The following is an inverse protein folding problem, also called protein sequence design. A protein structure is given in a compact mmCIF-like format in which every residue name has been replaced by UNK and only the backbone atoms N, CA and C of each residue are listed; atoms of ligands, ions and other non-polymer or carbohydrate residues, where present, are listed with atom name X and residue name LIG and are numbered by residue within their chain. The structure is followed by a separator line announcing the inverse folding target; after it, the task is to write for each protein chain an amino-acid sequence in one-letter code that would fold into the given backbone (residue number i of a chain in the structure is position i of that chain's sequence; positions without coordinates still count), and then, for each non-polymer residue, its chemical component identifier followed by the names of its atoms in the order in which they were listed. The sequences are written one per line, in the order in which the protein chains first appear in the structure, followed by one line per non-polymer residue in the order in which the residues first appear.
data_IF_871227081176
#
_entry.id   IF_871227081176
#
_cell.length_a   1.000
_cell.length_b   1.000
_cell.length_c   1.000
_cell.angle_alpha   90.00
_cell.angle_beta   90.00
_cell.angle_gamma   90.00
#
_symmetry.space_group_name_H-M   'P 1'
#
loop_
_entity.id
_entity.type
_entity.pdbx_description
1 polymer ?
#
# COMPACT_ATOMS: atom_id res chain seq x y z
N UNK A 1 -17.56 -0.61 -16.82
CA UNK A 1 -16.34 -1.58 -15.84
C UNK A 1 -15.55 -1.18 -14.61
N UNK A 2 -16.12 -2.39 -13.14
CA UNK A 2 -15.23 -2.05 -12.28
C UNK A 2 -13.99 -2.51 -11.96
N UNK A 3 -13.14 -1.98 -11.36
CA UNK A 3 -11.43 -2.18 -11.31
C UNK A 3 -11.51 -3.33 -10.57
N UNK A 4 -10.53 -4.57 -11.54
CA UNK A 4 -10.75 -6.01 -10.46
C UNK A 4 -8.96 -6.12 -9.53
N UNK A 5 -9.13 -7.11 -8.27
CA UNK A 5 -8.34 -7.23 -7.61
C UNK A 5 -6.81 -7.41 -8.25
N UNK A 6 -6.96 -8.18 -9.05
CA UNK A 6 -6.06 -8.94 -10.00
C UNK A 6 -5.54 -7.92 -11.06
N UNK A 7 -5.98 -6.78 -11.21
CA UNK A 7 -5.83 -5.86 -12.52
C UNK A 7 -4.98 -4.69 -11.38
N UNK A 8 -5.75 -4.71 -10.07
CA UNK A 8 -4.52 -3.30 -9.39
C UNK A 8 -3.34 -4.47 -8.97
N UNK A 9 -3.11 -5.30 -8.46
CA UNK A 9 -2.04 -6.24 -8.02
C UNK A 9 -0.84 -6.08 -9.41
N UNK A 10 -1.39 -6.84 -10.30
CA UNK A 10 -0.83 -7.03 -11.68
C UNK A 10 -0.09 -5.74 -12.13
N UNK A 11 -1.17 -4.53 -12.06
CA UNK A 11 -0.19 -3.46 -12.61
C UNK A 11 1.09 -2.59 -11.11
N UNK A 12 0.55 -3.22 -10.18
CA UNK A 12 1.45 -2.61 -9.21
C UNK A 12 2.67 -3.26 -9.17
N UNK A 13 2.53 -4.59 -9.21
CA UNK A 13 3.28 -5.48 -9.40
C UNK A 13 4.72 -5.32 -10.50
N UNK A 14 3.82 -4.87 -11.81
CA UNK A 14 4.70 -4.75 -12.97
C UNK A 14 5.50 -3.77 -12.63
N UNK A 15 5.05 -2.30 -12.22
CA UNK A 15 6.01 -1.63 -11.95
C UNK A 15 7.02 -1.34 -10.68
N UNK A 16 6.76 -2.23 -9.95
CA UNK A 16 7.68 -2.37 -8.27
C UNK A 16 8.18 -3.61 -8.38
N UNK A 17 7.90 -4.90 -9.08
CA UNK A 17 8.27 -6.02 -8.66
C UNK A 17 8.53 -5.99 -7.85
N UNK A 18 9.56 -6.71 -6.82
CA UNK A 18 9.82 -7.18 -5.24
C UNK A 18 9.97 -6.17 -4.28
N UNK A 19 9.70 -5.00 -4.89
CA UNK A 19 9.56 -3.80 -3.71
C UNK A 19 8.21 -3.89 -3.25
N UNK A 20 7.39 -4.51 -3.86
CA UNK A 20 5.61 -4.39 -3.66
C UNK A 20 5.37 -6.10 -3.65
N UNK A 21 4.84 -6.71 -1.99
CA UNK A 21 5.26 -8.17 -1.62
C UNK A 21 3.98 -8.04 -0.52
N UNK A 22 3.74 -9.59 -0.26
CA UNK A 22 2.50 -9.77 0.65
C UNK A 22 0.99 -9.17 0.38
N UNK A 23 0.76 -9.58 -1.06
CA UNK A 23 -0.25 -8.82 -1.28
C UNK A 23 -1.27 -10.13 -0.96
N UNK A 24 -2.60 -9.23 -0.19
CA UNK A 24 -3.73 -10.28 0.59
C UNK A 24 -4.82 -9.38 0.86
N UNK A 25 -5.76 -9.82 1.01
CA UNK A 25 -7.26 -9.50 1.58
C UNK A 25 -6.95 -9.70 3.11
N UNK A 26 -7.11 -7.99 3.75
CA UNK A 26 -7.63 -8.11 5.09
C UNK A 26 -8.83 -7.23 5.32
N UNK A 27 -10.09 -7.98 5.79
CA UNK A 27 -11.54 -7.35 6.15
C UNK A 27 -11.97 -6.99 4.87
N UNK A 28 -11.54 -7.68 3.60
CA UNK A 28 -11.88 -7.36 2.14
C UNK A 28 -11.38 -6.28 1.51
N UNK A 29 -10.23 -5.95 2.06
CA UNK A 29 -9.61 -4.88 1.31
C UNK A 29 -8.37 -5.44 0.96
N UNK A 30 -8.02 -5.21 -0.19
CA UNK A 30 -6.60 -5.57 -0.93
C UNK A 30 -5.09 -4.42 0.16
N UNK A 31 -4.60 -5.43 0.79
CA UNK A 31 -3.15 -5.13 1.60
C UNK A 31 -1.69 -5.45 1.03
N UNK A 32 -0.89 -4.69 0.84
CA UNK A 32 0.34 -5.49 0.56
C UNK A 32 1.03 -4.46 0.55
N UNK A 33 2.66 -4.89 0.94
CA UNK A 33 3.25 -4.06 1.66
C UNK A 33 4.63 -3.48 0.78
N UNK A 34 5.28 -2.14 1.24
CA UNK A 34 6.03 -1.89 0.10
C UNK A 34 7.33 -1.54 0.70
N UNK A 35 8.33 -1.45 0.38
CA UNK A 35 9.59 -1.13 0.71
C UNK A 35 9.40 0.49 1.12
N UNK A 36 10.24 0.79 2.34
CA UNK A 36 10.28 2.68 2.92
C UNK A 36 10.94 3.15 1.61
N UNK A 37 11.61 2.54 0.81
CA UNK A 37 12.79 3.55 -0.43
C UNK A 37 11.21 3.92 -1.58
N UNK A 38 10.64 3.22 -1.43
CA UNK A 38 9.56 3.35 -3.29
C UNK A 38 8.31 3.82 -2.71
N UNK A 39 7.87 3.97 -1.11
CA UNK A 39 6.59 3.59 -0.60
C UNK A 39 5.67 5.50 -1.35
N UNK A 40 6.64 6.73 -1.54
CA UNK A 40 6.21 7.57 -2.40
C UNK A 40 5.40 7.37 -3.60
N UNK A 41 6.68 6.96 -4.43
CA UNK A 41 6.66 6.41 -5.87
C UNK A 41 5.48 5.08 -5.84
N UNK A 42 5.14 4.17 -4.99
CA UNK A 42 3.73 3.28 -5.45
C UNK A 42 2.35 4.54 -4.77
N UNK A 43 2.76 5.30 -4.20
CA UNK A 43 1.11 6.09 -3.95
C UNK A 43 1.47 6.91 -4.97
N UNK A 44 2.07 7.71 -5.12
CA UNK A 44 2.28 8.56 -6.61
C UNK A 44 1.05 7.85 -7.67
N UNK A 45 2.38 6.45 -8.50
CA UNK A 45 1.79 6.09 -9.47
C UNK A 45 0.27 5.16 -9.15
N UNK A 46 -0.22 4.77 -7.88
CA UNK A 46 -1.70 4.33 -7.75
C UNK A 46 -1.93 5.75 -8.07
N UNK A 47 -2.10 7.12 -7.97
CA UNK A 47 -2.72 8.01 -7.96
C UNK A 47 -3.16 8.81 -9.43
N UNK A 48 -1.69 8.34 -10.14
CA UNK A 48 -1.94 8.79 -11.48
C UNK A 48 -2.06 7.98 -12.69
N UNK A 49 -2.18 6.63 -12.18
CA UNK A 49 -2.53 5.78 -13.32
C UNK A 49 -3.31 5.76 -13.82
N UNK A 50 -3.52 5.69 -14.89
CA UNK A 50 -5.18 5.99 -15.87
C UNK A 50 -5.87 4.84 -15.26
N UNK A 51 -5.27 3.68 -14.96
CA UNK A 51 -6.46 3.11 -14.75
C UNK A 51 -6.85 2.57 -13.01
N UNK A 52 -5.82 2.79 -11.84
CA UNK A 52 -6.07 2.89 -11.19
C UNK A 52 -6.90 3.91 -10.80
N UNK A 53 -6.36 4.76 -10.48
CA UNK A 53 -7.08 6.36 -10.23
C UNK A 53 -7.17 6.26 -8.91
N UNK A 54 -6.38 6.34 -7.76
CA UNK A 54 -6.23 5.89 -6.24
C UNK A 54 -5.90 7.34 -6.02
N UNK A 55 -6.86 8.60 -6.13
CA UNK A 55 -6.62 9.68 -5.39
C UNK A 55 -6.86 10.52 -4.65
N UNK A 56 -7.57 9.38 -3.52
CA UNK A 56 -7.59 10.19 -2.18
C UNK A 56 -7.06 8.83 -1.33
N UNK A 57 -6.71 9.63 -0.49
CA UNK A 57 -5.71 9.31 1.35
C UNK A 57 -6.85 9.02 2.00
N UNK A 58 -7.70 8.54 2.19
CA UNK A 58 -8.48 8.13 3.02
C UNK A 58 -8.10 8.09 4.84
N UNK A 59 -7.09 7.77 4.93
CA UNK A 59 -6.08 7.53 5.89
C UNK A 59 -4.86 6.97 6.29
N UNK A 60 -4.24 7.90 7.28
CA UNK A 60 -2.74 7.34 7.38
C UNK A 60 -2.88 7.41 8.91
N UNK A 61 -1.96 6.16 8.88
CA UNK A 61 -2.02 6.01 10.65
C UNK A 61 -0.39 5.17 10.15
N UNK A 62 -0.01 5.33 11.80
CA UNK A 62 1.07 4.75 12.37
C UNK A 62 0.44 3.35 13.39
N UNK A 63 1.52 2.35 13.67
CA UNK A 63 1.36 0.83 14.06
C UNK A 63 2.38 0.38 14.62
N UNK A 64 2.55 0.14 15.75
CA UNK A 64 3.82 -0.10 16.18
C UNK A 64 3.39 -1.62 16.47
N UNK A 65 4.34 -2.58 16.28
CA UNK A 65 4.57 -3.92 16.55
C UNK A 65 5.35 -4.77 17.30
N UNK A 66 5.29 -4.42 18.43
CA UNK A 66 6.69 -4.67 19.67
C UNK A 66 7.21 -6.27 19.45
N UNK A 67 6.40 -7.37 19.03
CA UNK A 67 6.97 -8.72 18.69
C UNK A 67 7.35 -8.94 17.29
N UNK A 68 7.82 -7.44 16.35
CA UNK A 68 8.14 -8.06 15.62
C UNK A 68 9.85 -7.72 15.39
N UNK A 69 10.60 -8.42 14.54
CA UNK A 69 11.65 -7.43 14.62
C UNK A 69 12.25 -6.33 14.29
N UNK A 70 13.52 -5.76 15.38
CA UNK A 70 14.00 -4.19 15.11
C UNK A 70 13.17 -3.81 14.09
N UNK A 71 13.64 -4.07 12.61
CA UNK A 71 13.54 -3.55 11.51
C UNK A 71 11.77 -3.40 11.03
N UNK A 72 11.19 -4.53 11.22
CA UNK A 72 9.91 -3.87 11.18
C UNK A 72 9.08 -3.78 12.30
N UNK A 73 9.32 -3.05 13.32
CA UNK A 73 8.56 -3.20 14.64
C UNK A 73 7.47 -1.41 14.13
N UNK A 74 8.00 -0.53 13.10
CA UNK A 74 6.48 0.26 13.02
C UNK A 74 6.04 -0.10 11.82
N UNK A 75 4.71 0.57 11.21
CA UNK A 75 4.26 0.26 10.31
C UNK A 75 3.63 1.62 9.67
N UNK A 76 3.67 2.14 8.88
CA UNK A 76 2.76 3.14 8.27
C UNK A 76 2.05 2.66 7.50
N UNK A 77 1.08 2.94 7.79
CA UNK A 77 -0.64 2.26 6.59
C UNK A 77 -0.91 3.40 6.04
N UNK A 78 -1.57 3.65 4.88
CA UNK A 78 -1.84 4.19 3.81
C UNK A 78 -3.32 4.03 3.48
N UNK A 79 -4.17 3.88 3.86
CA UNK A 79 -5.66 3.70 2.95
C UNK A 79 -6.40 4.56 1.91
N UNK A 80 -5.86 4.05 0.57
CA UNK A 80 -6.15 4.72 -0.38
C UNK A 80 -7.71 4.44 -0.88
N UNK A 81 -8.71 5.10 -2.01
CA UNK A 81 -9.39 5.14 -2.51
C UNK A 81 -10.07 5.22 -3.87
N UNK A 82 -10.62 4.67 -4.51
CA UNK A 82 -10.80 4.80 -6.24
C UNK A 82 -12.41 4.99 -5.96
N UNK A 83 -12.23 6.17 -6.16
CA UNK A 83 -14.06 6.35 -5.95
C UNK A 83 -15.06 6.22 -6.82
N UNK A 84 -14.36 6.02 -8.28
CA UNK A 84 -15.10 5.95 -9.70
C UNK A 84 -15.53 4.67 -9.27
N UNK A 85 -14.43 3.52 -9.03
CA UNK A 85 -14.50 2.18 -8.67
C UNK A 85 -15.05 1.87 -7.49
N UNK A 86 -15.38 2.35 -6.76
CA UNK A 86 -15.58 1.99 -5.12
C UNK A 86 -14.64 1.05 -4.41
N UNK A 87 -13.30 1.17 -5.15
CA UNK A 87 -12.40 0.35 -4.11
C UNK A 87 -11.43 0.79 -3.33
N UNK A 88 -10.82 0.64 -2.50
CA UNK A 88 -10.07 0.62 -1.15
C UNK A 88 -8.39 -0.61 -1.31
N UNK A 89 -8.00 0.22 -1.03
CA UNK A 89 -6.59 -0.70 -1.32
C UNK A 89 -5.55 -0.06 0.15
N UNK A 90 -5.30 -1.04 0.63
CA UNK A 90 -4.06 -0.65 2.23
C UNK A 90 -3.05 -0.98 1.28
N UNK A 91 -1.62 0.23 1.89
CA UNK A 91 -0.58 -0.30 1.35
C UNK A 91 0.43 -0.03 2.71
N UNK A 92 1.30 -1.00 3.60
CA UNK A 92 2.37 -1.09 4.52
C UNK A 92 3.33 -0.53 4.42
N UNK A 93 3.88 0.15 5.25
CA UNK A 93 5.54 0.14 5.13
C UNK A 93 5.86 -0.16 6.17
N UNK A 94 6.68 -0.47 6.13
CA UNK A 94 7.40 -1.36 7.74
C UNK A 94 8.77 -0.45 7.79
N UNK A 95 8.70 0.05 9.05
CA UNK A 95 10.31 1.30 9.53
C UNK A 95 10.81 0.46 10.58
N UNK A 96 12.04 0.70 10.82
CA UNK A 96 13.01 0.47 11.78
C UNK A 96 12.73 1.06 13.22
N UNK A 97 12.75 0.44 14.37
CA UNK A 97 12.70 1.51 15.91
C UNK A 97 13.71 2.70 15.69
N UNK A 98 14.58 2.72 15.05
CA UNK A 98 15.72 4.14 15.05
C UNK A 98 15.74 4.70 13.86
N UNK A 99 14.53 4.47 12.88
CA UNK A 99 14.38 5.33 11.76
C UNK A 99 12.92 6.39 11.96
N UNK A 100 12.07 6.17 12.88
CA UNK A 100 11.17 6.51 13.13
C UNK A 100 11.14 8.14 13.57
N UNK A 101 10.51 8.68 13.13
CA UNK A 101 10.79 10.27 13.96
C UNK A 101 9.67 10.93 13.97
#
# INVERSE_FOLDING_TARGET
MSLEITDIQNRISSRFGEEVLNFRMERDILTFDATSSVIKEVIRFMKEDEVLRFNFLTDLCGVHYPDNEVKAQFAVVYLLHNWIDNVRVRVKTFLSADKVV
#
